data_IF_301980187085
#
_entry.id   IF_301980187085
#
_cell.length_a   1.000
_cell.length_b   1.000
_cell.length_c   1.000
_cell.angle_alpha   90.00
_cell.angle_beta   90.00
_cell.angle_gamma   90.00
#
_symmetry.space_group_name_H-M   'P 1'
#
loop_
_entity.id
_entity.type
_entity.pdbx_description
1 polymer ?
#
# COMPACT_ATOMS: atom_id res chain seq x y z
N UNK A 1 -24.16 38.08 -1.46
CA UNK A 1 -23.69 37.76 -2.48
C UNK A 1 -24.66 36.52 -3.35
N UNK A 2 -25.38 36.66 -4.51
CA UNK A 2 -26.43 35.45 -5.16
C UNK A 2 -25.82 34.42 -5.14
N UNK A 3 -26.25 33.91 -3.95
CA UNK A 3 -25.83 32.38 -4.16
C UNK A 3 -26.93 31.32 -5.79
N UNK A 4 -27.23 31.60 -6.02
CA UNK A 4 -27.32 31.28 -7.18
C UNK A 4 -26.67 30.69 -8.54
N UNK A 5 -25.72 31.30 -8.23
CA UNK A 5 -24.19 31.53 -9.35
C UNK A 5 -22.95 30.63 -9.27
N UNK A 6 -23.56 29.32 -8.61
CA UNK A 6 -22.63 28.27 -8.16
C UNK A 6 -21.43 27.57 -9.36
N UNK A 7 -21.89 28.11 -10.35
CA UNK A 7 -21.43 27.79 -11.84
C UNK A 7 -20.37 28.25 -12.59
N UNK A 8 -20.37 29.80 -12.03
CA UNK A 8 -19.11 31.16 -12.28
C UNK A 8 -17.84 30.25 -12.19
N UNK A 9 -17.14 30.58 -13.13
CA UNK A 9 -15.68 29.94 -13.59
C UNK A 9 -15.37 30.98 -11.80
N UNK A 10 -15.35 32.12 -11.70
CA UNK A 10 -14.50 33.06 -10.78
C UNK A 10 -14.85 32.35 -9.24
N UNK A 11 -16.18 31.82 -8.99
CA UNK A 11 -16.55 30.74 -7.78
C UNK A 11 -15.92 29.97 -7.65
N UNK A 12 -16.01 29.03 -8.75
CA UNK A 12 -15.15 27.77 -8.83
C UNK A 12 -13.10 28.21 -8.59
N UNK A 13 -13.09 29.00 -8.72
CA UNK A 13 -11.79 29.57 -8.52
C UNK A 13 -11.27 29.73 -7.40
N UNK A 14 -12.31 30.94 -6.53
CA UNK A 14 -12.09 31.32 -5.44
C UNK A 14 -12.74 29.93 -4.12
N UNK A 15 -13.59 29.09 -4.67
CA UNK A 15 -13.48 27.59 -3.71
C UNK A 15 -12.28 27.34 -3.85
N UNK A 16 -11.72 27.16 -5.27
CA UNK A 16 -10.39 26.45 -5.00
C UNK A 16 -9.29 27.25 -4.13
N UNK A 17 -9.09 28.42 -4.23
CA UNK A 17 -8.10 28.98 -3.58
C UNK A 17 -8.61 28.57 -1.93
N UNK A 18 -9.78 28.52 -1.70
CA UNK A 18 -10.53 28.36 -0.11
C UNK A 18 -9.80 27.18 -0.14
N UNK A 19 -10.31 26.41 -0.92
CA UNK A 19 -10.38 24.37 -0.20
C UNK A 19 -8.60 24.11 -0.07
N UNK A 20 -7.59 24.86 -0.95
CA UNK A 20 -6.14 24.93 -0.63
C UNK A 20 -5.36 25.78 0.37
N UNK A 21 -6.61 26.78 0.96
CA UNK A 21 -6.12 27.56 1.89
C UNK A 21 -5.00 27.91 0.59
N UNK A 22 -5.21 28.51 -0.19
CA UNK A 22 -4.15 29.90 -1.20
C UNK A 22 -4.53 30.75 -0.46
N UNK A 23 -3.40 31.97 -0.93
CA UNK A 23 -3.29 33.77 -0.52
C UNK A 23 -5.01 34.24 -1.31
N UNK A 24 -5.87 34.60 -0.57
CA UNK A 24 -6.70 36.07 -1.44
C UNK A 24 -6.27 36.29 -3.17
N UNK A 25 -7.10 36.24 -4.21
CA UNK A 25 -6.61 37.15 -5.26
C UNK A 25 -6.43 38.71 -4.75
N UNK A 26 -7.33 38.99 -4.17
CA UNK A 26 -6.40 40.58 -3.72
C UNK A 26 -5.52 40.31 -2.60
N UNK A 27 -4.64 39.71 -1.89
CA UNK A 27 -3.66 39.39 -1.49
C UNK A 27 -2.65 39.53 -2.33
N UNK A 28 -2.79 38.42 -3.45
CA UNK A 28 -1.86 38.84 -4.18
C UNK A 28 -1.76 40.06 -5.52
N UNK A 29 -2.63 40.33 -5.78
CA UNK A 29 -2.73 41.57 -6.25
C UNK A 29 -1.83 42.90 -5.44
N UNK A 30 -1.69 42.49 -4.25
CA UNK A 30 -1.03 43.86 -3.19
C UNK A 30 0.31 43.16 -3.64
N UNK A 31 0.54 41.90 -3.11
CA UNK A 31 2.19 41.23 -3.56
C UNK A 31 2.67 40.43 -4.30
N UNK A 32 2.32 40.68 -6.16
CA UNK A 32 2.39 39.41 -6.34
C UNK A 32 3.80 38.78 -6.91
N UNK A 33 3.48 37.49 -6.31
CA UNK A 33 4.99 36.75 -6.77
C UNK A 33 5.27 36.40 -7.63
N UNK A 34 6.62 36.07 -8.09
CA UNK A 34 7.22 35.78 -9.12
C UNK A 34 5.83 34.39 -9.73
N UNK A 35 6.25 34.06 -11.48
CA UNK A 35 5.51 32.39 -11.47
C UNK A 35 5.91 31.64 -10.92
N UNK A 36 7.44 31.78 -10.80
CA UNK A 36 8.34 30.60 -10.39
C UNK A 36 7.84 30.20 -8.86
N UNK A 37 8.09 31.43 -8.16
CA UNK A 37 7.47 30.93 -6.54
C UNK A 37 6.40 30.92 -6.38
N UNK A 38 4.74 30.89 -7.32
CA UNK A 38 3.77 30.82 -7.32
C UNK A 38 3.25 29.52 -7.44
N UNK A 39 3.88 28.86 -8.73
CA UNK A 39 4.13 27.36 -9.04
C UNK A 39 4.27 26.62 -8.06
N UNK A 40 5.18 26.77 -7.46
CA UNK A 40 6.07 26.40 -6.63
C UNK A 40 5.10 25.86 -4.87
N UNK A 41 4.54 27.49 -4.64
CA UNK A 41 3.20 27.52 -3.50
C UNK A 41 2.47 26.78 -3.53
N UNK A 42 2.32 27.03 -5.00
CA UNK A 42 0.92 26.15 -5.22
C UNK A 42 0.88 24.75 -5.42
N UNK A 43 1.88 24.09 -5.68
CA UNK A 43 2.41 22.85 -6.05
C UNK A 43 2.20 22.06 -4.41
N UNK A 44 3.32 22.81 -3.61
CA UNK A 44 3.49 22.66 -2.39
C UNK A 44 2.42 21.86 -1.47
N UNK A 45 1.37 23.61 -1.29
CA UNK A 45 -0.19 23.62 -0.93
C UNK A 45 -0.77 22.16 -1.43
N UNK A 46 -1.16 22.35 -2.52
CA UNK A 46 -1.57 21.15 -2.93
C UNK A 46 -1.50 19.65 -3.02
N UNK A 47 -0.15 20.00 -2.68
CA UNK A 47 0.53 18.28 -1.84
C UNK A 47 0.12 17.79 -0.76
N UNK A 48 0.30 19.08 -0.11
CA UNK A 48 0.53 19.17 1.65
C UNK A 48 -1.35 18.91 1.75
N UNK A 49 -2.12 19.52 1.40
CA UNK A 49 -3.68 19.56 1.37
C UNK A 49 -3.59 17.54 0.94
N UNK A 50 -3.72 16.89 0.05
CA UNK A 50 -4.21 15.97 0.06
C UNK A 50 -3.43 15.15 0.88
N UNK A 51 -2.30 15.27 0.80
CA UNK A 51 -1.59 14.20 2.07
C UNK A 51 -2.02 14.01 3.11
N UNK A 52 -2.93 15.06 3.75
CA UNK A 52 -3.11 15.22 4.85
C UNK A 52 -4.58 14.63 4.73
N UNK A 53 -5.40 14.82 3.74
CA UNK A 53 -6.52 13.90 3.17
C UNK A 53 -6.77 12.59 3.32
N UNK A 54 -5.31 12.06 2.31
CA UNK A 54 -5.15 10.44 2.00
C UNK A 54 -5.05 10.12 3.61
N UNK A 55 -4.73 10.58 4.40
CA UNK A 55 -4.27 9.94 5.86
C UNK A 55 -5.34 10.05 6.34
N UNK A 56 -5.98 11.11 6.38
CA UNK A 56 -7.07 10.65 7.04
C UNK A 56 -7.84 9.53 6.23
N UNK A 57 -8.30 9.42 5.50
CA UNK A 57 -9.23 8.64 4.75
C UNK A 57 -8.53 7.19 4.64
N UNK A 58 -7.41 7.24 5.03
CA UNK A 58 -6.51 6.16 5.31
C UNK A 58 -6.83 5.14 6.72
N UNK A 59 -6.63 6.07 7.62
CA UNK A 59 -7.14 6.12 9.16
C UNK A 59 -8.50 5.37 9.20
N UNK A 60 -9.56 5.57 8.66
CA UNK A 60 -10.88 5.69 8.43
C UNK A 60 -10.94 4.07 8.00
N UNK A 61 -10.21 3.37 7.47
CA UNK A 61 -10.08 2.19 6.55
C UNK A 61 -9.37 1.06 7.45
N UNK A 62 -9.83 0.31 8.19
CA UNK A 62 -9.80 -1.03 8.88
C UNK A 62 -9.12 -2.18 7.37
N UNK A 63 -9.36 -1.99 6.09
CA UNK A 63 -8.33 -2.84 5.43
C UNK A 63 -7.38 -2.41 4.77
N UNK A 64 -7.00 -1.20 4.95
CA UNK A 64 -5.67 -0.64 5.08
C UNK A 64 -4.32 -1.17 6.22
N UNK A 65 -4.77 -1.81 7.32
CA UNK A 65 -3.99 -1.89 7.98
C UNK A 65 -2.24 -2.10 8.10
N UNK A 66 -2.30 -2.84 7.06
CA UNK A 66 -1.15 -3.46 6.52
C UNK A 66 0.05 -2.40 5.83
N UNK A 67 -1.23 -1.38 4.63
CA UNK A 67 -0.16 -0.34 4.32
C UNK A 67 0.40 0.24 5.75
N UNK A 68 2.27 0.55 4.92
CA UNK A 68 2.74 1.75 5.96
C UNK A 68 2.82 3.13 5.01
N UNK A 69 2.26 3.69 6.04
CA UNK A 69 1.37 5.16 5.91
C UNK A 69 2.67 6.41 6.11
N UNK A 70 3.78 5.86 6.42
CA UNK A 70 4.68 6.72 6.46
C UNK A 70 5.19 7.14 4.97
N UNK A 71 4.76 6.23 4.24
CA UNK A 71 5.52 6.18 2.59
C UNK A 71 4.73 6.68 2.07
N UNK A 72 3.33 6.99 2.07
CA UNK A 72 2.12 7.83 1.39
C UNK A 72 2.58 8.92 0.98
N UNK A 73 2.94 9.25 -0.31
CA UNK A 73 3.35 10.61 -0.42
C UNK A 73 2.83 10.61 -2.07
N UNK A 74 1.75 11.79 -2.48
CA UNK A 74 0.89 11.80 -3.69
C UNK A 74 1.60 11.40 -5.21
N UNK A 75 2.96 11.78 -4.70
CA UNK A 75 3.74 12.03 -6.16
C UNK A 75 4.63 11.05 -5.95
N UNK A 76 4.65 9.86 -5.04
CA UNK A 76 5.86 8.90 -4.65
C UNK A 76 4.74 7.86 -4.91
N UNK A 77 5.35 6.86 -6.25
CA UNK A 77 4.78 5.25 -6.23
C UNK A 77 5.67 4.35 -5.28
N UNK A 78 4.49 3.57 -4.50
CA UNK A 78 4.42 3.03 -3.87
C UNK A 78 5.96 1.76 -4.17
N UNK A 79 6.84 1.34 -3.12
CA UNK A 79 7.83 0.86 -3.25
C UNK A 79 7.81 -0.68 -3.58
N UNK A 80 6.88 -1.44 -3.74
CA UNK A 80 6.42 -2.52 -4.69
C UNK A 80 6.72 -2.47 -5.72
N UNK A 81 5.90 -1.08 -6.77
CA UNK A 81 6.38 -1.05 -7.78
C UNK A 81 7.40 -0.83 -8.57
N UNK A 82 8.59 -0.14 -7.46
CA UNK A 82 9.95 0.03 -7.93
C UNK A 82 10.59 -1.00 -7.92
N UNK A 83 10.50 -2.03 -7.05
CA UNK A 83 11.14 -3.10 -6.80
C UNK A 83 11.04 -4.24 -7.89
N UNK A 84 9.89 -4.13 -8.44
CA UNK A 84 9.55 -5.09 -9.96
C UNK A 84 10.13 -4.63 -11.14
N UNK A 85 10.48 -6.09 -11.80
CA UNK A 85 10.85 -5.84 -13.22
C UNK A 85 9.89 -5.49 -14.41
N UNK A 86 9.97 -5.23 -15.34
CA UNK A 86 9.12 -4.53 -16.40
C UNK A 86 8.51 -6.33 -17.27
N UNK A 87 8.81 -7.28 -16.53
CA UNK A 87 8.30 -8.16 -17.10
C UNK A 87 6.31 -8.41 -16.45
N UNK A 88 5.45 -8.82 -17.51
CA UNK A 88 4.72 -9.55 -17.35
C UNK A 88 4.05 -10.16 -16.12
N UNK A 89 5.15 -10.96 -15.92
CA UNK A 89 5.13 -12.02 -14.54
C UNK A 89 5.04 -11.38 -13.52
N UNK A 90 5.78 -9.81 -13.29
CA UNK A 90 5.91 -9.15 -12.19
C UNK A 90 5.48 -8.73 -11.94
N UNK A 91 4.86 -7.48 -13.13
CA UNK A 91 3.68 -6.79 -12.97
C UNK A 91 2.28 -7.70 -12.51
N UNK A 92 1.96 -8.73 -12.52
CA UNK A 92 1.40 -9.43 -12.16
C UNK A 92 1.15 -9.80 -10.55
N UNK A 93 2.45 -10.09 -10.32
CA UNK A 93 2.75 -10.14 -8.83
C UNK A 93 2.33 -8.85 -7.98
N UNK A 94 3.75 -7.88 -8.59
CA UNK A 94 2.81 -6.71 -7.93
C UNK A 94 1.76 -6.27 -7.85
N UNK A 95 0.48 -6.29 -8.88
CA UNK A 95 -1.04 -6.18 -9.00
C UNK A 95 -1.45 -6.92 -7.82
N UNK A 96 -1.18 -7.88 -7.42
CA UNK A 96 -1.72 -9.05 -6.32
C UNK A 96 -1.76 -8.71 -5.03
N UNK A 97 -0.01 -7.98 -5.08
CA UNK A 97 0.57 -7.20 -3.79
C UNK A 97 0.40 -6.07 -3.28
N UNK A 98 -0.18 -5.43 -4.08
CA UNK A 98 -1.03 -3.75 -4.53
C UNK A 98 -2.38 -4.58 -3.43
N UNK A 99 -3.05 -5.39 -4.34
CA UNK A 99 -4.23 -5.87 -4.03
C UNK A 99 -4.63 -6.42 -1.95
N UNK A 100 -3.60 -7.41 -1.82
CA UNK A 100 -3.35 -7.41 -0.48
C UNK A 100 -3.13 -6.21 0.36
N UNK A 101 -2.18 -5.52 -0.07
CA UNK A 101 -1.75 -4.12 0.61
C UNK A 101 -3.15 -3.35 1.00
N UNK A 102 -4.22 -3.09 -0.18
CA UNK A 102 -5.25 -2.64 0.34
C UNK A 102 -6.29 -3.13 0.57
N UNK A 103 -6.31 -4.18 1.03
CA UNK A 103 -7.64 -5.51 1.41
C UNK A 103 -8.45 -5.63 -0.03
N UNK A 104 -8.15 -5.43 -0.97
CA UNK A 104 -8.69 -5.65 -2.37
C UNK A 104 -8.81 -6.86 -2.94
N UNK A 105 -8.24 -7.73 -2.23
CA UNK A 105 -7.76 -8.99 -2.82
C UNK A 105 -8.92 -9.79 -2.21
N UNK A 106 -9.28 -10.55 -3.48
CA UNK A 106 -10.83 -11.33 -3.13
C UNK A 106 -10.44 -12.81 -2.82
N UNK A 107 -10.76 -12.85 -1.68
CA UNK A 107 -10.45 -14.64 -0.86
C UNK A 107 -12.04 -14.85 -0.68
N UNK A 108 -11.61 -16.48 -1.37
CA UNK A 108 -13.04 -17.53 -0.53
C UNK A 108 -14.04 -16.79 -0.15
N UNK A 109 -13.38 -16.54 1.75
CA UNK A 109 -14.38 -15.73 2.59
C UNK A 109 -14.64 -14.85 2.08
N UNK A 110 -14.29 -13.75 1.58
CA UNK A 110 -15.10 -12.46 0.83
C UNK A 110 -16.12 -12.73 -0.36
N UNK A 111 -15.69 -13.57 -1.20
CA UNK A 111 -16.67 -14.35 -2.10
C UNK A 111 -18.02 -15.00 -1.25
N UNK A 112 -17.50 -15.79 -0.74
CA UNK A 112 -18.86 -16.31 0.18
C UNK A 112 -19.88 -15.16 1.10
N UNK A 113 -19.07 -13.99 1.43
CA UNK A 113 -19.78 -13.17 2.15
C UNK A 113 -21.06 -12.09 1.49
N UNK A 114 -20.03 -11.96 0.13
CA UNK A 114 -21.02 -10.91 -1.02
C UNK A 114 -21.93 -11.89 -1.43
N UNK A 115 -21.62 -13.13 -1.84
CA UNK A 115 -22.83 -13.81 -2.69
C UNK A 115 -23.49 -14.34 -1.72
N UNK A 116 -23.90 -14.09 -0.39
CA UNK A 116 -24.75 -14.25 0.62
C UNK A 116 -24.79 -15.61 0.81
N UNK A 117 -23.09 -16.35 1.01
CA UNK A 117 -23.59 -18.25 1.76
C UNK A 117 -23.61 -18.45 0.56
N UNK A 118 -23.94 -18.05 -1.26
CA UNK A 118 -23.93 -19.17 -2.24
C UNK A 118 -22.24 -20.08 -2.82
N UNK A 119 -21.48 -19.29 -2.23
CA UNK A 119 -20.21 -19.94 -2.89
C UNK A 119 -19.41 -20.13 -1.58
N UNK A 120 -18.66 -20.93 -1.85
CA UNK A 120 -17.55 -21.86 -0.74
C UNK A 120 -16.46 -20.90 -0.13
N UNK A 121 -16.03 -20.69 1.00
CA UNK A 121 -15.47 -19.68 1.73
C UNK A 121 -14.24 -20.70 1.72
N UNK A 122 -14.00 -22.27 1.40
CA UNK A 122 -13.08 -22.65 1.82
C UNK A 122 -12.44 -22.56 0.67
N UNK A 123 -10.33 -22.87 0.79
CA UNK A 123 -9.28 -22.55 0.02
C UNK A 123 -9.97 -22.87 -1.18
N UNK A 124 -9.03 -22.46 -2.65
CA UNK A 124 -9.40 -23.13 -3.78
C UNK A 124 -8.45 -24.27 -3.87
N UNK A 125 -7.25 -24.15 -3.23
CA UNK A 125 -5.64 -25.17 -3.35
C UNK A 125 -6.31 -25.95 -2.05
N UNK A 126 -6.63 -26.43 -1.18
CA UNK A 126 -6.35 -27.26 -0.40
C UNK A 126 -8.05 -27.62 0.04
N UNK A 127 -8.84 -27.05 -0.17
CA UNK A 127 -10.81 -26.99 0.35
C UNK A 127 -10.69 -28.23 2.07
N UNK A 128 -9.59 -27.54 2.54
CA UNK A 128 -9.66 -27.45 4.35
C UNK A 128 -10.44 -26.65 5.18
N UNK A 129 -9.87 -25.58 4.68
CA UNK A 129 -10.15 -24.40 5.88
C UNK A 129 -10.53 -22.77 4.84
N UNK A 130 -11.45 -22.12 5.69
CA UNK A 130 -11.99 -20.69 5.11
C UNK A 130 -10.51 -20.05 4.63
N UNK A 131 -10.67 -19.49 3.61
CA UNK A 131 -9.29 -18.35 2.74
C UNK A 131 -9.39 -17.28 3.24
N UNK A 132 -8.67 -16.91 4.72
CA UNK A 132 -7.97 -15.35 4.34
C UNK A 132 -7.11 -15.40 3.90
N UNK A 133 -6.45 -14.30 4.34
CA UNK A 133 -5.00 -13.50 4.23
C UNK A 133 -3.82 -14.45 4.89
N UNK A 134 -4.14 -14.69 6.27
CA UNK A 134 -3.16 -15.79 6.81
C UNK A 134 -2.91 -17.11 6.24
N UNK A 135 -4.36 -17.55 6.42
CA UNK A 135 -4.06 -19.08 5.61
C UNK A 135 -3.87 -18.94 3.82
N UNK A 136 -4.04 -17.86 3.52
CA UNK A 136 -3.87 -17.50 1.93
C UNK A 136 -1.97 -17.57 1.78
N UNK A 137 -1.59 -16.87 2.89
CA UNK A 137 0.40 -16.33 2.80
C UNK A 137 1.34 -17.58 3.48
N UNK A 138 0.53 -18.36 4.82
CA UNK A 138 1.26 -19.11 5.67
C UNK A 138 0.39 -20.47 5.75
N UNK A 139 -0.91 -20.49 5.93
CA UNK A 139 -1.23 -21.90 6.27
C UNK A 139 -1.61 -22.93 5.21
N UNK A 140 -2.05 -22.72 3.97
CA UNK A 140 -2.50 -23.27 2.75
C UNK A 140 -1.23 -24.34 2.94
N UNK A 141 -1.67 -26.00 3.20
CA UNK A 141 -0.57 -26.66 3.14
C UNK A 141 -0.49 -27.31 1.88
N UNK A 142 -1.15 -26.80 0.73
CA UNK A 142 -0.90 -27.46 -0.54
C UNK A 142 -0.21 -26.56 -1.55
N UNK A 143 0.00 -24.98 -0.43
CA UNK A 143 1.31 -24.76 -0.75
C UNK A 143 2.56 -24.04 0.06
N UNK A 144 2.34 -25.40 1.07
CA UNK A 144 3.05 -25.09 1.71
C UNK A 144 4.66 -25.41 1.62
N UNK A 145 4.89 -26.70 0.87
CA UNK A 145 6.29 -27.05 0.30
C UNK A 145 7.00 -25.94 -0.42
N UNK A 146 6.01 -25.35 -1.59
CA UNK A 146 7.33 -24.05 -1.99
C UNK A 146 7.12 -23.21 -1.44
N UNK A 147 6.20 -23.09 -0.50
CA UNK A 147 6.45 -21.32 0.40
C UNK A 147 7.42 -21.61 1.71
N UNK A 148 7.93 -22.77 1.86
CA UNK A 148 8.86 -22.65 2.80
C UNK A 148 10.01 -22.50 2.61
N UNK A 149 10.79 -23.01 1.09
CA UNK A 149 12.34 -22.26 1.05
C UNK A 149 11.80 -21.50 0.86
N UNK A 150 11.13 -20.69 -0.20
CA UNK A 150 11.11 -19.13 -0.35
C UNK A 150 11.03 -18.33 1.05
N UNK A 151 10.18 -18.96 2.25
CA UNK A 151 10.55 -18.36 3.50
C UNK A 151 11.19 -18.52 4.13
N UNK A 152 11.79 -19.24 4.41
CA UNK A 152 13.13 -19.66 5.25
C UNK A 152 14.43 -18.62 4.33
N UNK A 153 14.47 -18.51 2.94
CA UNK A 153 15.46 -17.44 2.52
C UNK A 153 15.02 -15.93 2.75
N UNK A 154 13.78 -15.85 2.76
CA UNK A 154 13.26 -14.42 3.10
C UNK A 154 13.97 -14.30 4.84
N UNK A 155 13.58 -15.32 5.56
CA UNK A 155 13.65 -14.93 6.76
C UNK A 155 15.25 -14.64 7.71
N UNK A 156 16.03 -15.65 6.23
CA UNK A 156 17.56 -15.86 6.37
C UNK A 156 18.23 -14.44 6.15
N UNK A 157 17.74 -13.47 5.06
CA UNK A 157 17.71 -12.31 4.16
C UNK A 157 17.58 -11.59 5.44
N UNK A 158 16.17 -11.46 6.15
CA UNK A 158 15.63 -10.64 7.03
C UNK A 158 16.53 -10.53 8.26
N UNK A 159 16.71 -11.69 8.93
CA UNK A 159 18.03 -11.89 9.40
C UNK A 159 19.37 -11.67 9.82
N UNK A 160 19.66 -11.91 8.33
CA UNK A 160 20.96 -10.76 8.31
C UNK A 160 21.01 -9.44 8.11
N UNK A 161 20.21 -8.78 8.29
CA UNK A 161 20.18 -7.75 8.15
C UNK A 161 19.38 -6.78 9.52
N UNK A 162 18.68 -7.56 10.49
CA UNK A 162 18.41 -6.92 12.11
C UNK A 162 18.71 -7.71 12.77
N UNK A 163 19.73 -8.75 12.63
CA UNK A 163 19.94 -9.75 13.58
C UNK A 163 18.90 -10.85 13.64
N UNK A 164 18.72 -11.93 14.80
CA UNK A 164 18.04 -12.55 15.41
C UNK A 164 17.41 -11.70 16.42
N UNK A 165 18.06 -11.01 17.06
CA UNK A 165 17.18 -10.13 18.06
C UNK A 165 16.09 -9.67 17.45
N UNK A 166 16.82 -8.97 16.29
CA UNK A 166 15.94 -7.75 16.12
C UNK A 166 14.45 -9.01 15.10
N UNK A 167 14.77 -9.71 14.84
CA UNK A 167 13.89 -10.81 14.50
C UNK A 167 12.46 -10.90 14.82
N UNK A 168 12.98 -11.79 16.31
CA UNK A 168 12.24 -12.27 17.64
C UNK A 168 11.70 -10.98 17.83
N UNK A 169 12.03 -10.01 18.28
CA UNK A 169 11.71 -8.99 18.80
C UNK A 169 10.38 -8.26 17.64
N UNK A 170 10.89 -8.49 16.19
CA UNK A 170 9.47 -8.12 15.40
C UNK A 170 8.69 -8.42 14.95
N UNK A 171 8.99 -9.87 14.86
CA UNK A 171 7.85 -11.22 14.08
C UNK A 171 7.41 -12.14 15.33
N UNK A 172 6.85 -11.37 16.10
CA UNK A 172 6.04 -11.91 17.56
C UNK A 172 4.79 -13.04 17.02
N UNK A 173 4.38 -13.01 15.92
CA UNK A 173 3.14 -13.38 15.47
C UNK A 173 2.91 -13.71 14.09
N UNK A 174 2.07 -14.57 13.76
CA UNK A 174 1.54 -14.53 12.39
C UNK A 174 1.35 -13.08 11.80
N UNK A 175 0.80 -12.42 12.07
CA UNK A 175 -0.15 -11.11 11.90
C UNK A 175 1.31 -10.16 11.46
N UNK A 176 2.22 -9.99 11.66
CA UNK A 176 3.83 -9.55 11.69
C UNK A 176 4.11 -9.99 10.33
N UNK A 177 4.37 -12.01 10.30
CA UNK A 177 5.04 -12.32 9.25
C UNK A 177 4.36 -11.88 7.60
N UNK A 178 3.17 -11.75 7.83
CA UNK A 178 1.82 -11.39 6.78
C UNK A 178 1.97 -9.90 5.79
N UNK A 179 2.60 -9.30 7.56
CA UNK A 179 3.07 -7.79 6.87
C UNK A 179 4.36 -7.77 5.91
N UNK A 180 4.88 -8.94 7.22
CA UNK A 180 6.71 -8.75 6.33
C UNK A 180 6.21 -8.85 4.47
N UNK A 181 5.53 -10.03 4.08
CA UNK A 181 5.22 -10.53 2.92
C UNK A 181 4.34 -9.74 2.11
N UNK A 182 3.64 -8.62 2.63
CA UNK A 182 3.12 -7.68 1.76
C UNK A 182 3.63 -6.70 2.25
N UNK A 183 4.35 -5.94 2.37
CA UNK A 183 4.80 -4.40 3.10
C UNK A 183 5.94 -4.42 3.73
N UNK A 184 7.42 -4.50 3.43
CA UNK A 184 8.55 -4.94 4.37
C UNK A 184 8.79 -3.78 4.33
N UNK A 185 7.60 -2.40 4.12
CA UNK A 185 8.75 -0.90 4.09
C UNK A 185 8.60 -0.62 5.71
N UNK A 186 7.62 -1.11 6.24
CA UNK A 186 7.92 -0.92 8.17
C UNK A 186 8.82 -1.05 8.30
N UNK A 187 9.82 -2.06 7.83
CA UNK A 187 11.57 -2.44 8.31
C UNK A 187 12.55 -0.78 8.01
N UNK A 188 11.64 -0.06 6.87
CA UNK A 188 12.75 1.12 7.00
C UNK A 188 13.76 1.70 8.01
N UNK A 189 12.82 1.78 8.80
CA UNK A 189 13.91 2.40 9.95
C UNK A 189 14.92 1.66 10.58
N UNK A 190 14.88 0.45 10.22
CA UNK A 190 15.95 -0.76 10.72
C UNK A 190 16.56 -0.76 9.37
N UNK A 191 16.42 -0.73 8.35
CA UNK A 191 17.22 -0.57 7.13
C UNK A 191 18.12 -0.08 6.80
N UNK A 192 19.09 0.45 6.69
CA UNK A 192 20.36 1.31 6.46
C UNK A 192 20.68 1.36 4.84
N UNK A 193 20.10 0.35 4.03
CA UNK A 193 20.03 0.20 2.60
C UNK A 193 18.87 -0.17 1.66
N UNK A 194 18.46 1.10 1.19
CA UNK A 194 17.63 0.72 -0.34
C UNK A 194 17.38 -0.09 -0.70
N UNK A 195 18.88 -0.79 -0.93
CA UNK A 195 18.89 -2.30 -1.70
C UNK A 195 18.55 -3.42 -0.64
N UNK A 196 18.63 -3.53 0.61
CA UNK A 196 18.20 -4.83 1.11
C UNK A 196 16.77 -4.41 1.09
N UNK A 197 15.97 -3.79 1.03
CA UNK A 197 14.73 -3.15 1.01
C UNK A 197 14.26 -4.14 -0.13
N UNK A 198 14.89 -3.69 -1.74
CA UNK A 198 14.69 -3.89 -2.76
C UNK A 198 14.53 -5.80 -2.80
N UNK A 199 16.18 -6.09 -2.05
CA UNK A 199 16.00 -7.64 -2.04
C UNK A 199 14.84 -8.02 -1.03
N UNK A 200 14.50 -7.63 -0.32
CA UNK A 200 13.43 -8.34 0.42
C UNK A 200 11.91 -8.52 -0.06
N UNK A 201 11.96 -7.18 -0.61
CA UNK A 201 10.31 -6.82 -1.49
C UNK A 201 10.47 -7.90 -2.81
N UNK A 202 11.72 -7.78 -3.84
CA UNK A 202 11.32 -9.03 -4.62
C UNK A 202 11.27 -10.63 -4.15
N UNK A 203 12.07 -10.94 -3.14
CA UNK A 203 11.98 -12.49 -2.24
C UNK A 203 10.61 -12.56 -1.91
N UNK A 204 9.90 -11.28 -1.24
CA UNK A 204 8.32 -11.56 -0.64
C UNK A 204 7.44 -11.49 -2.16
N UNK A 205 7.85 -11.17 -2.69
CA UNK A 205 6.97 -11.06 -4.44
C UNK A 205 6.52 -12.75 -5.18
N UNK A 206 7.85 -13.43 -5.16
CA UNK A 206 8.01 -15.09 -5.29
C UNK A 206 6.80 -15.60 -4.26
N UNK A 207 6.56 -15.43 -3.21
CA UNK A 207 5.64 -16.15 -2.33
C UNK A 207 4.00 -15.99 -2.90
N UNK A 208 3.81 -15.07 -4.28
CA UNK A 208 2.85 -15.00 -4.49
C UNK A 208 2.43 -16.06 -5.86
N UNK A 209 3.58 -16.34 -7.00
CA UNK A 209 3.42 -17.07 -7.87
C UNK A 209 3.25 -18.04 -8.20
N UNK A 210 2.58 -18.86 -7.08
CA UNK A 210 2.63 -20.57 -6.37
C UNK A 210 1.05 -20.75 -6.78
N UNK A 211 0.48 -19.18 -6.82
CA UNK A 211 -1.54 -19.42 -7.04
C UNK A 211 -1.61 -19.33 -8.05
N UNK A 212 -1.02 -18.92 -9.15
CA UNK A 212 -1.27 -17.96 -10.14
C UNK A 212 -1.11 -19.30 -11.41
N UNK A 213 -0.04 -20.28 -11.10
CA UNK A 213 0.18 -21.24 -12.42
C UNK A 213 0.02 -22.52 -11.53
N UNK A 214 -1.16 -23.13 -10.81
CA UNK A 214 -1.32 -24.71 -10.36
C UNK A 214 -0.91 -25.47 -11.37
#
# INVERSE_FOLDING_TARGET
>A
MNLDNQHSFFCKVAGTFTLYDLPSIDSLKQQPPSKLKWKSSVKLTFQDYWSKFFLKEIESKTTLVHLHRALLKIVSVHPVWTSLSSTISDVKKGAIKIRLLTGTYLFESNKHKFSGGKESSLCRCCGTSNEDITHFLLLCPALHQQRQETFSNLKALVISIIGTSGWTATFKNQSDIVKLIIDSTFLLPEINSRTNLDKIQKMSCFLFFLYFNP
#
